data_IF_112937184250
#
_entry.id   IF_112937184250
#
_cell.length_a   1.000
_cell.length_b   1.000
_cell.length_c   1.000
_cell.angle_alpha   90.00
_cell.angle_beta   90.00
_cell.angle_gamma   90.00
#
_symmetry.space_group_name_H-M   'P 1'
#
loop_
_entity.id
_entity.type
_entity.pdbx_description
1 polymer ?
#
# COMPACT_ATOMS: atom_id res chain seq x y z
N UNK A 1 -15.38 89.55 -9.81
CA UNK A 1 -16.24 88.29 -9.90
C UNK A 1 -15.35 87.30 -11.29
N UNK A 2 -15.52 86.10 -11.47
CA UNK A 2 -14.73 85.35 -11.05
C UNK A 2 -14.12 83.85 -11.96
N UNK A 3 -12.75 83.72 -11.53
CA UNK A 3 -12.43 81.77 -11.93
C UNK A 3 -12.95 80.79 -13.03
N UNK A 4 -11.67 80.52 -13.50
CA UNK A 4 -11.28 79.14 -14.23
C UNK A 4 -10.38 78.99 -14.70
N UNK A 5 -9.04 77.82 -14.22
CA UNK A 5 -8.44 77.26 -14.93
C UNK A 5 -8.42 75.90 -14.53
N UNK A 6 -9.07 75.24 -15.06
CA UNK A 6 -9.09 73.66 -14.60
C UNK A 6 -9.19 72.19 -15.78
N UNK A 7 -9.89 72.80 -16.74
CA UNK A 7 -9.80 71.82 -17.59
C UNK A 7 -8.66 70.93 -18.67
N UNK A 8 -7.10 71.74 -18.48
CA UNK A 8 -6.31 71.05 -19.50
C UNK A 8 -5.50 70.30 -18.50
N UNK A 9 -4.95 70.17 -17.39
CA UNK A 9 -4.81 69.34 -16.16
C UNK A 9 -5.38 68.25 -16.27
N UNK A 10 -6.47 67.99 -15.88
CA UNK A 10 -6.97 67.50 -15.79
C UNK A 10 -6.99 65.79 -16.41
N UNK A 11 -6.94 66.54 -18.14
CA UNK A 11 -6.97 65.98 -19.29
C UNK A 11 -5.68 65.24 -19.44
N UNK A 12 -4.54 65.19 -19.10
CA UNK A 12 -3.03 64.62 -19.07
C UNK A 12 -2.86 63.96 -17.81
N UNK A 13 -3.60 64.67 -16.97
CA UNK A 13 -3.75 63.33 -15.73
C UNK A 13 -4.28 61.92 -16.12
N UNK A 14 -5.55 62.09 -16.45
CA UNK A 14 -6.16 61.05 -16.83
C UNK A 14 -6.04 59.96 -17.76
N UNK A 15 -5.23 60.94 -18.54
CA UNK A 15 -3.85 60.34 -19.86
C UNK A 15 -2.91 59.32 -18.80
N UNK A 16 -2.00 59.88 -18.18
CA UNK A 16 -1.17 59.38 -17.45
C UNK A 16 -1.56 58.01 -16.84
N UNK A 17 -2.33 58.37 -16.05
CA UNK A 17 -3.19 57.20 -15.26
C UNK A 17 -3.73 55.59 -16.38
N UNK A 18 -4.15 55.80 -17.13
CA UNK A 18 -4.42 54.74 -18.17
C UNK A 18 -3.27 54.61 -18.89
N UNK A 19 -2.24 55.14 -19.00
CA UNK A 19 -1.03 54.67 -19.24
C UNK A 19 -0.50 53.92 -18.53
N UNK A 20 -0.10 54.37 -17.26
CA UNK A 20 0.14 53.30 -16.10
C UNK A 20 -0.38 52.38 -16.05
N UNK A 21 -1.95 52.29 -16.38
CA UNK A 21 -2.83 51.03 -16.24
C UNK A 21 -2.42 49.90 -16.90
N UNK A 22 -2.10 50.49 -18.04
CA UNK A 22 -1.60 49.72 -19.72
C UNK A 22 -0.14 49.15 -19.58
N UNK A 23 0.71 49.95 -18.61
CA UNK A 23 1.99 49.53 -18.71
C UNK A 23 2.46 47.83 -17.49
N UNK A 24 0.98 48.53 -16.40
CA UNK A 24 1.17 47.54 -15.56
C UNK A 24 0.25 45.96 -15.95
N UNK A 25 -0.73 46.56 -16.57
CA UNK A 25 -1.39 45.12 -17.21
C UNK A 25 -0.66 44.29 -18.10
N UNK A 26 0.11 44.85 -18.49
CA UNK A 26 1.17 44.46 -19.61
C UNK A 26 1.96 43.26 -18.86
N UNK A 27 2.75 44.14 -17.87
CA UNK A 27 3.97 43.16 -16.83
C UNK A 27 2.72 42.10 -16.51
N UNK A 28 1.33 42.54 -15.90
CA UNK A 28 0.95 41.13 -15.40
C UNK A 28 1.10 40.11 -16.16
N UNK A 29 0.18 40.52 -17.66
CA UNK A 29 0.34 39.41 -18.56
C UNK A 29 1.10 38.81 -18.76
N UNK A 30 2.52 39.46 -19.17
CA UNK A 30 3.69 38.67 -19.31
C UNK A 30 4.47 37.57 -17.97
N UNK A 31 4.24 38.35 -16.77
CA UNK A 31 4.29 37.23 -15.69
C UNK A 31 3.78 35.88 -15.52
N UNK A 32 2.23 36.39 -15.93
CA UNK A 32 1.59 34.95 -16.12
C UNK A 32 1.80 33.94 -17.00
N UNK A 33 2.25 34.73 -18.37
CA UNK A 33 2.81 33.33 -19.02
C UNK A 33 4.15 33.01 -19.15
N UNK A 34 5.23 33.83 -18.09
CA UNK A 34 6.35 32.83 -18.05
C UNK A 34 5.87 31.55 -16.74
N UNK A 35 5.02 32.29 -15.76
CA UNK A 35 4.61 31.12 -14.60
C UNK A 35 3.37 29.94 -15.79
N UNK A 36 3.05 29.85 -16.33
CA UNK A 36 2.31 29.15 -17.15
C UNK A 36 3.14 27.65 -17.87
N UNK A 37 4.44 28.47 -18.71
CA UNK A 37 5.10 27.73 -19.02
C UNK A 37 6.27 27.06 -18.37
N UNK A 38 6.60 27.76 -17.63
CA UNK A 38 7.40 27.09 -16.51
C UNK A 38 6.26 25.98 -15.36
N UNK A 39 5.05 26.19 -14.89
CA UNK A 39 4.50 25.21 -14.90
C UNK A 39 4.13 23.66 -15.40
N UNK A 40 3.73 24.08 -17.06
CA UNK A 40 3.87 23.10 -17.44
C UNK A 40 5.15 22.57 -18.51
N UNK A 41 6.28 22.82 -17.64
CA UNK A 41 7.49 22.05 -17.95
C UNK A 41 7.46 21.28 -16.56
N UNK A 42 7.54 21.91 -15.44
CA UNK A 42 7.79 20.73 -14.07
C UNK A 42 6.67 19.92 -14.77
N UNK A 43 5.24 19.93 -15.03
CA UNK A 43 4.30 19.03 -14.84
C UNK A 43 5.16 17.87 -15.68
N UNK A 44 5.11 18.33 -16.97
CA UNK A 44 5.86 17.10 -17.85
C UNK A 44 6.78 16.30 -17.50
N UNK A 45 8.37 17.30 -16.81
CA UNK A 45 9.06 16.63 -16.44
C UNK A 45 8.76 15.59 -15.15
N UNK A 46 7.50 15.57 -14.15
CA UNK A 46 6.71 15.16 -13.18
C UNK A 46 6.14 13.50 -13.84
N UNK A 47 5.48 13.73 -15.02
CA UNK A 47 5.15 12.97 -15.40
C UNK A 47 5.90 12.13 -16.62
N UNK A 48 6.78 12.52 -17.23
CA UNK A 48 7.78 11.33 -17.51
C UNK A 48 8.68 10.94 -16.54
N UNK A 49 8.82 11.66 -15.37
CA UNK A 49 9.18 10.76 -14.14
C UNK A 49 8.34 9.53 -13.92
N UNK A 50 7.37 9.91 -13.58
CA UNK A 50 6.57 8.99 -13.04
C UNK A 50 6.41 7.79 -14.30
N UNK A 51 5.72 8.05 -15.90
CA UNK A 51 5.86 7.02 -16.66
C UNK A 51 6.79 6.62 -16.24
N UNK A 52 8.42 7.11 -16.37
CA UNK A 52 9.81 6.36 -16.46
C UNK A 52 9.58 5.19 -15.07
N UNK A 53 9.20 5.96 -14.14
CA UNK A 53 9.20 4.60 -12.62
C UNK A 53 8.13 3.45 -13.21
N UNK A 54 7.03 4.01 -13.55
CA UNK A 54 5.70 3.16 -13.64
C UNK A 54 6.37 1.87 -15.06
N UNK A 55 7.19 2.04 -15.92
CA UNK A 55 7.84 1.47 -17.19
C UNK A 55 8.72 0.29 -16.32
N UNK A 56 9.74 0.93 -15.35
CA UNK A 56 10.51 0.30 -14.46
C UNK A 56 9.86 -0.61 -13.68
N UNK A 57 8.71 -0.42 -13.07
CA UNK A 57 8.11 -1.41 -12.04
C UNK A 57 7.78 -2.44 -13.52
N UNK A 58 6.99 -2.32 -13.81
CA UNK A 58 6.44 -3.11 -15.02
C UNK A 58 7.89 -3.80 -15.68
N UNK A 59 8.67 -3.49 -15.80
CA UNK A 59 9.67 -4.26 -16.38
C UNK A 59 10.02 -5.41 -14.96
N UNK A 60 10.29 -4.79 -13.66
CA UNK A 60 10.52 -5.72 -12.56
C UNK A 60 9.36 -6.77 -12.86
N UNK A 61 8.04 -6.58 -12.90
CA UNK A 61 7.33 -7.57 -12.92
C UNK A 61 6.94 -8.20 -14.24
N UNK A 62 7.93 -7.83 -15.22
CA UNK A 62 8.11 -9.03 -16.94
C UNK A 62 8.90 -10.14 -16.22
N UNK A 63 9.91 -9.72 -15.40
CA UNK A 63 10.66 -11.49 -15.02
C UNK A 63 10.04 -12.15 -14.86
N UNK A 64 10.07 -13.25 -15.19
CA UNK A 64 9.72 -14.88 -14.95
C UNK A 64 9.41 -15.20 -13.54
N UNK A 65 8.42 -15.07 -12.59
CA UNK A 65 7.71 -15.46 -11.51
C UNK A 65 8.91 -16.56 -10.85
N UNK A 66 9.64 -16.39 -9.81
CA UNK A 66 10.79 -17.49 -9.05
C UNK A 66 9.80 -18.77 -9.44
N UNK A 67 10.73 -19.82 -9.24
CA UNK A 67 10.51 -20.58 -8.83
C UNK A 67 10.26 -21.35 -7.69
N UNK A 68 9.48 -22.22 -6.84
CA UNK A 68 8.96 -22.79 -5.62
C UNK A 68 9.66 -23.99 -5.57
N UNK A 69 10.68 -24.10 -4.63
CA UNK A 69 11.26 -25.34 -4.71
C UNK A 69 10.61 -26.08 -3.51
N UNK A 70 9.85 -25.56 -2.43
CA UNK A 70 9.13 -25.67 -1.31
C UNK A 70 10.37 -26.38 0.18
N UNK A 71 11.51 -25.49 -0.33
CA UNK A 71 12.36 -25.66 0.68
C UNK A 71 11.92 -24.78 2.43
N UNK A 72 12.57 -25.20 3.16
CA UNK A 72 11.98 -24.42 4.54
C UNK A 72 12.69 -22.93 4.65
N UNK A 73 13.46 -22.32 3.70
CA UNK A 73 13.61 -21.00 3.94
C UNK A 73 12.70 -20.54 2.36
N UNK A 74 11.98 -21.35 1.44
CA UNK A 74 10.81 -20.88 0.40
C UNK A 74 9.90 -20.06 1.07
N UNK A 75 9.39 -19.03 1.24
CA UNK A 75 7.83 -18.31 1.06
C UNK A 75 7.25 -18.73 0.37
N UNK A 76 6.02 -19.39 0.68
CA UNK A 76 4.58 -20.41 0.09
C UNK A 76 3.96 -18.89 -0.56
N UNK A 77 3.73 -18.15 0.93
CA UNK A 77 2.28 -17.42 0.11
C UNK A 77 3.68 -15.96 0.05
N UNK A 78 4.34 -15.59 -0.22
CA UNK A 78 4.64 -14.82 -1.02
C UNK A 78 5.14 -15.28 -2.14
N UNK A 79 5.22 -16.87 -2.80
CA UNK A 79 5.17 -17.12 -4.32
C UNK A 79 4.52 -17.14 -4.54
N UNK A 80 3.05 -17.35 -3.74
CA UNK A 80 1.90 -17.50 -4.19
C UNK A 80 1.18 -16.04 -4.69
N UNK A 81 1.45 -15.15 -4.03
CA UNK A 81 1.15 -13.86 -4.28
C UNK A 81 1.91 -13.51 -5.63
N UNK A 82 3.14 -13.64 -6.35
CA UNK A 82 4.00 -13.46 -7.05
C UNK A 82 3.41 -14.02 -8.59
N UNK A 83 2.99 -15.27 -8.30
CA UNK A 83 2.38 -16.06 -9.20
C UNK A 83 0.54 -15.73 -9.47
N UNK A 84 0.14 -15.17 -8.87
CA UNK A 84 -1.03 -14.76 -8.93
C UNK A 84 -1.40 -13.19 -9.28
N UNK A 85 0.03 -12.20 -9.09
CA UNK A 85 0.58 -10.50 -9.63
C UNK A 85 0.92 -11.17 -11.13
N UNK A 86 1.70 -11.89 -11.36
CA UNK A 86 2.38 -12.19 -12.77
C UNK A 86 1.16 -12.73 -13.82
N UNK A 87 0.32 -13.17 -13.15
CA UNK A 87 -0.98 -14.35 -14.23
C UNK A 87 -2.35 -13.11 -13.80
N UNK A 88 -2.33 -11.62 -13.50
CA UNK A 88 -2.90 -10.97 -12.90
C UNK A 88 -3.73 -10.71 -14.38
N UNK A 89 -3.85 -10.85 -15.14
CA UNK A 89 -4.40 -10.77 -16.92
C UNK A 89 -5.02 -11.85 -17.13
N UNK A 90 -5.32 -13.50 -16.42
CA UNK A 90 -5.48 -14.35 -16.61
C UNK A 90 -6.71 -14.48 -15.39
N UNK A 91 -7.73 -13.85 -15.14
CA UNK A 91 -8.85 -13.81 -13.93
C UNK A 91 -9.58 -14.67 -14.32
N UNK A 92 -9.89 -14.68 -15.89
CA UNK A 92 -11.05 -15.89 -16.24
C UNK A 92 -10.32 -16.85 -16.56
N UNK A 93 -9.20 -17.13 -16.45
CA UNK A 93 -8.84 -18.81 -16.27
C UNK A 93 -8.28 -19.17 -14.73
N UNK A 94 -7.99 -17.92 -13.96
CA UNK A 94 -7.57 -18.14 -12.64
C UNK A 94 -8.90 -18.57 -11.66
N UNK A 95 -10.53 -18.30 -12.45
CA UNK A 95 -11.77 -18.54 -11.74
C UNK A 95 -12.63 -19.76 -12.80
N UNK A 96 -11.67 -20.31 -13.78
CA UNK A 96 -12.68 -21.39 -14.28
C UNK A 96 -12.48 -22.38 -13.15
N UNK A 97 -13.05 -23.56 -13.55
CA UNK A 97 -13.57 -24.55 -12.90
C UNK A 97 -13.05 -25.88 -13.90
N UNK A 98 -11.49 -25.60 -14.52
CA UNK A 98 -10.91 -26.44 -14.91
C UNK A 98 -9.18 -26.64 -14.77
N UNK A 99 -8.18 -27.55 -15.30
CA UNK A 99 -7.09 -26.76 -14.76
C UNK A 99 -6.52 -26.04 -15.75
N UNK A 100 -6.55 -25.40 -16.66
CA UNK A 100 -6.16 -24.59 -17.67
C UNK A 100 -4.45 -23.67 -17.08
N UNK A 101 -5.08 -23.00 -15.77
CA UNK A 101 -4.30 -22.38 -15.05
C UNK A 101 -3.11 -22.60 -13.96
N UNK A 102 -3.96 -24.17 -13.11
CA UNK A 102 -2.83 -24.79 -13.27
C UNK A 102 -1.75 -25.36 -14.10
N UNK A 103 -1.91 -25.97 -14.87
CA UNK A 103 -1.00 -26.52 -16.19
C UNK A 103 -0.45 -24.77 -16.55
N UNK A 104 -0.81 -23.76 -16.33
CA UNK A 104 0.30 -22.26 -16.61
C UNK A 104 0.93 -22.63 -15.51
N UNK A 105 0.65 -22.83 -14.52
CA UNK A 105 1.56 -22.20 -12.98
C UNK A 105 2.70 -23.31 -12.97
N UNK A 106 2.24 -24.55 -12.75
CA UNK A 106 3.35 -25.96 -13.43
C UNK A 106 4.46 -25.77 -13.44
N UNK A 107 4.97 -25.28 -14.58
CA UNK A 107 6.37 -24.76 -15.15
C UNK A 107 7.30 -23.50 -13.73
N UNK A 108 6.54 -23.16 -12.82
CA UNK A 108 7.61 -22.69 -12.06
C UNK A 108 7.25 -23.03 -10.59
N UNK A 109 7.02 -24.65 -10.55
CA UNK A 109 7.57 -25.58 -9.61
C UNK A 109 8.60 -26.15 -9.98
N UNK A 110 9.95 -26.29 -8.53
CA UNK A 110 11.06 -26.46 -8.56
C UNK A 110 10.72 -28.40 -8.39
N UNK A 111 11.58 -29.10 -8.77
CA UNK A 111 12.19 -30.50 -8.63
C UNK A 111 11.22 -31.12 -7.83
N UNK A 112 11.27 -30.84 -6.74
CA UNK A 112 11.00 -31.77 -5.34
C UNK A 112 9.16 -31.59 -5.21
N UNK A 113 8.87 -30.05 -5.82
CA UNK A 113 7.22 -29.75 -5.51
C UNK A 113 6.82 -30.23 -6.64
N UNK A 114 6.92 -30.21 -7.88
CA UNK A 114 7.12 -31.37 -9.32
C UNK A 114 6.52 -32.95 -9.00
N UNK A 115 7.47 -33.02 -8.52
CA UNK A 115 7.32 -34.57 -7.83
C UNK A 115 5.72 -34.77 -7.02
N UNK A 116 5.67 -33.88 -5.66
CA UNK A 116 4.84 -33.86 -5.43
C UNK A 116 3.24 -33.48 -6.48
N UNK A 117 3.56 -32.29 -6.98
CA UNK A 117 2.12 -32.36 -8.11
C UNK A 117 1.64 -33.71 -8.75
N UNK A 118 2.85 -34.30 -9.31
CA UNK A 118 2.59 -35.89 -9.70
C UNK A 118 1.80 -36.61 -9.32
N UNK A 119 1.66 -36.70 -8.05
CA UNK A 119 0.78 -37.45 -6.73
C UNK A 119 -0.22 -36.81 -6.80
N UNK A 120 -0.18 -35.41 -6.66
CA UNK A 120 -1.28 -34.80 -6.40
C UNK A 120 -2.28 -35.11 -7.56
N UNK A 121 -1.93 -34.75 -8.93
CA UNK A 121 -2.30 -35.20 -10.17
C UNK A 121 -2.90 -36.46 -10.55
N UNK A 122 -2.15 -37.62 -10.18
CA UNK A 122 -2.76 -39.21 -10.14
C UNK A 122 -4.17 -39.06 -8.84
N UNK A 123 -3.61 -38.47 -7.67
CA UNK A 123 -4.59 -38.88 -6.49
C UNK A 123 -5.84 -37.81 -7.25
N UNK A 124 -5.93 -36.81 -7.89
CA UNK A 124 -7.40 -36.07 -8.28
C UNK A 124 -8.03 -37.16 -9.61
N UNK A 125 -7.46 -37.94 -10.38
CA UNK A 125 -7.92 -38.73 -11.47
C UNK A 125 -8.55 -37.59 -12.80
N UNK A 126 -9.57 -37.90 -12.92
CA UNK A 126 -10.42 -36.75 -14.02
C UNK A 126 -10.71 -35.88 -13.65
N UNK A 127 -10.88 -35.77 -12.17
CA UNK A 127 -11.45 -34.01 -11.68
C UNK A 127 -10.02 -33.12 -11.91
N UNK A 128 -10.89 -31.77 -12.23
CA UNK A 128 -10.34 -30.98 -12.39
C UNK A 128 -9.59 -30.29 -11.29
N UNK A 129 -8.22 -29.53 -11.48
CA UNK A 129 -7.42 -29.10 -10.59
C UNK A 129 -7.38 -27.85 -10.31
N UNK A 130 -8.29 -27.21 -9.89
CA UNK A 130 -8.94 -25.81 -10.47
C UNK A 130 -8.28 -24.98 -9.38
N UNK A 131 -7.65 -23.79 -9.70
CA UNK A 131 -6.80 -22.70 -8.75
C UNK A 131 -7.12 -22.94 -7.48
N UNK A 132 -8.45 -22.26 -6.98
CA UNK A 132 -8.49 -22.78 -5.35
C UNK A 132 -8.09 -23.84 -4.70
N UNK A 133 -8.70 -25.20 -5.26
CA UNK A 133 -7.59 -26.92 -4.70
C UNK A 133 -6.25 -26.46 -4.98
N UNK A 134 -5.30 -26.31 -5.72
CA UNK A 134 -4.36 -26.36 -5.88
C UNK A 134 -3.94 -25.49 -4.95
N UNK A 135 -4.21 -24.43 -4.21
CA UNK A 135 -3.69 -23.53 -3.22
C UNK A 135 -3.82 -24.13 -2.20
N UNK A 136 -4.88 -24.62 -2.01
CA UNK A 136 -5.06 -25.43 -0.62
C UNK A 136 -4.67 -26.39 -0.43
N UNK A 137 -4.22 -27.35 -1.68
CA UNK A 137 -3.27 -28.73 -1.22
C UNK A 137 -1.78 -28.42 -1.29
N UNK A 138 -1.01 -27.35 -1.75
CA UNK A 138 -0.16 -26.63 -1.87
C UNK A 138 0.47 -26.07 -0.52
N UNK A 139 -0.54 -25.53 -0.11
CA UNK A 139 -0.73 -25.17 1.77
C UNK A 139 -0.29 -26.44 2.66
N UNK A 140 -1.37 -27.50 2.24
CA UNK A 140 -1.14 -28.06 3.16
C UNK A 140 -0.24 -28.87 3.41
N UNK A 141 0.88 -29.11 2.03
CA UNK A 141 2.02 -29.96 2.24
C UNK A 141 2.87 -29.61 2.24
N UNK A 142 3.40 -28.04 2.37
CA UNK A 142 4.49 -26.90 2.22
C UNK A 142 4.36 -25.89 3.12
N UNK A 143 2.81 -25.41 3.91
CA UNK A 143 3.33 -24.77 4.60
C UNK A 143 3.60 -25.54 6.26
N UNK A 144 4.54 -24.21 7.28
CA UNK A 144 4.47 -24.75 8.30
C UNK A 144 3.59 -25.35 9.03
N UNK A 145 3.53 -26.50 9.36
CA UNK A 145 2.25 -26.61 10.46
C UNK A 145 2.27 -25.87 11.67
N UNK A 146 2.89 -25.16 12.06
CA UNK A 146 3.09 -24.39 12.93
C UNK A 146 3.47 -22.74 12.13
N UNK A 147 3.06 -22.74 11.03
CA UNK A 147 3.31 -21.31 10.72
C UNK A 147 2.54 -20.44 11.90
N UNK A 148 1.19 -20.35 11.75
CA UNK A 148 0.40 -19.26 12.45
C UNK A 148 0.56 -19.40 13.71
N UNK A 149 1.01 -20.85 14.74
CA UNK A 149 1.57 -20.42 15.85
C UNK A 149 2.71 -19.78 16.06
N UNK A 150 3.84 -19.86 15.31
CA UNK A 150 4.74 -18.89 15.30
C UNK A 150 4.88 -18.13 14.70
N UNK A 151 4.02 -17.13 14.19
CA UNK A 151 3.76 -16.03 13.81
C UNK A 151 2.35 -15.42 14.53
N UNK A 152 1.67 -16.31 15.42
CA UNK A 152 1.23 -15.71 16.72
C UNK A 152 2.02 -15.40 17.83
N UNK A 153 2.72 -16.66 17.84
CA UNK A 153 4.23 -16.26 18.86
C UNK A 153 5.25 -15.04 18.55
N UNK A 154 5.78 -14.78 17.38
CA UNK A 154 5.88 -13.47 17.14
C UNK A 154 4.99 -12.32 17.27
N UNK A 155 3.80 -12.55 16.93
CA UNK A 155 2.68 -11.43 17.50
C UNK A 155 2.96 -10.89 19.20
N UNK A 156 3.10 -12.01 19.51
CA UNK A 156 2.69 -12.42 21.81
C UNK A 156 4.50 -11.28 21.53
N UNK A 157 5.80 -12.20 20.97
CA UNK A 157 6.72 -11.50 21.90
C UNK A 157 7.22 -10.14 21.03
N UNK A 158 6.49 -10.00 20.18
CA UNK A 158 6.79 -8.72 19.59
C UNK A 158 6.88 -7.29 20.85
N UNK A 159 7.92 -7.06 21.05
CA UNK A 159 8.29 -5.89 21.61
C UNK A 159 8.29 -4.55 21.34
N UNK A 160 7.79 -3.41 21.97
CA UNK A 160 7.87 -2.37 21.09
C UNK A 160 9.19 -1.89 21.22
N UNK A 161 9.95 -2.13 19.80
CA UNK A 161 11.23 -1.37 19.94
C UNK A 161 11.29 -0.79 18.54
N UNK A 162 11.88 0.57 18.98
CA UNK A 162 11.63 1.94 18.40
C UNK A 162 10.82 2.85 18.97
N UNK A 163 10.28 3.63 17.76
CA UNK A 163 9.38 4.57 17.70
C UNK A 163 7.81 3.35 17.89
N UNK A 164 6.86 3.82 18.20
CA UNK A 164 5.11 3.57 18.10
C UNK A 164 4.74 3.72 17.00
N UNK A 165 5.08 4.04 15.84
CA UNK A 165 5.21 4.07 14.38
C UNK A 165 5.47 2.56 13.83
N UNK A 166 6.97 2.23 14.29
CA UNK A 166 7.29 0.80 13.95
C UNK A 166 7.02 0.04 14.64
N UNK A 167 6.74 0.09 15.54
CA UNK A 167 5.90 -1.27 16.05
C UNK A 167 4.59 -1.42 15.92
N UNK A 168 3.80 -0.39 15.46
CA UNK A 168 2.61 -0.45 14.87
C UNK A 168 2.39 -1.45 13.55
N UNK A 169 3.26 -0.31 12.77
CA UNK A 169 3.49 -1.24 11.42
C UNK A 169 4.01 -3.10 11.49
N UNK A 170 4.95 -2.85 12.21
CA UNK A 170 5.18 -4.43 12.64
C UNK A 170 3.96 -5.28 13.13
N UNK A 171 2.92 -4.65 14.32
CA UNK A 171 2.40 -5.72 14.10
C UNK A 171 1.40 -5.60 13.17
N UNK A 172 0.86 -4.45 12.72
CA UNK A 172 -0.75 -4.80 11.21
C UNK A 172 0.48 -5.23 10.08
N UNK A 173 1.50 -5.38 9.84
CA UNK A 173 2.26 -6.36 9.09
C UNK A 173 2.05 -7.96 9.42
N UNK A 174 2.22 -8.68 10.53
CA UNK A 174 2.16 -9.76 11.36
C UNK A 174 0.91 -9.55 11.05
N UNK A 175 -0.16 -8.94 11.47
CA UNK A 175 -1.77 -9.66 11.58
C UNK A 175 -2.11 -9.78 9.92
N UNK A 176 -1.57 -8.75 9.31
CA UNK A 176 -1.96 -8.92 7.50
C UNK A 176 -1.36 -10.50 7.30
N UNK A 177 -0.50 -10.56 7.57
CA UNK A 177 0.19 -12.07 7.03
C UNK A 177 -0.43 -13.46 7.84
N UNK A 178 -1.51 -13.06 8.71
CA UNK A 178 -2.31 -14.24 9.53
C UNK A 178 -3.74 -14.64 8.50
N UNK A 179 -3.51 -15.99 8.19
CA UNK A 179 -4.85 -16.03 7.93
C UNK A 179 -6.30 -16.55 8.45
N UNK A 180 -6.04 -15.90 10.54
CA UNK A 180 -6.67 -16.15 11.05
C UNK A 180 -7.69 -14.96 10.78
N UNK A 181 -8.45 -15.46 10.83
CA UNK A 181 -9.78 -14.23 10.99
C UNK A 181 -9.70 -14.06 12.43
N UNK A 182 -9.43 -13.05 12.65
CA UNK A 182 -9.41 -12.53 14.34
C UNK A 182 -10.00 -11.65 14.47
N UNK A 183 -11.07 -11.45 15.41
CA UNK A 183 -11.88 -10.44 15.88
C UNK A 183 -11.18 -9.06 16.39
N UNK A 184 -11.70 -7.92 16.12
CA UNK A 184 -11.17 -6.78 16.12
C UNK A 184 -10.50 -6.38 17.91
N UNK A 185 -11.43 -6.76 19.01
CA UNK A 185 -11.00 -7.34 20.34
C UNK A 185 -9.81 -7.95 20.23
N UNK A 186 -9.26 -9.33 19.53
CA UNK A 186 -8.07 -9.64 20.06
C UNK A 186 -7.58 -8.95 19.17
N UNK A 187 -7.08 -8.79 18.07
CA UNK A 187 -6.02 -7.87 17.45
C UNK A 187 -6.52 -6.62 18.67
N UNK A 188 -6.88 -5.58 19.39
CA UNK A 188 -6.52 -4.98 20.03
C UNK A 188 -5.68 -5.14 21.23
N UNK A 189 -6.11 -6.25 21.91
CA UNK A 189 -6.09 -7.22 22.98
C UNK A 189 -3.96 -7.24 22.54
N UNK A 190 -4.22 -7.84 21.30
CA UNK A 190 -2.39 -8.21 20.98
C UNK A 190 -1.67 -6.71 21.29
N UNK A 191 -2.62 -6.20 20.27
CA UNK A 191 -1.50 -4.83 20.12
C UNK A 191 -1.35 -3.86 21.71
N UNK A 192 -2.17 -3.94 22.70
CA UNK A 192 -2.29 -3.21 24.02
C UNK A 192 -1.33 -4.09 25.18
N UNK A 193 -1.39 -5.38 24.99
CA UNK A 193 -0.36 -6.24 25.70
C UNK A 193 1.16 -6.06 25.55
N UNK A 194 1.63 -5.97 24.50
CA UNK A 194 2.89 -5.60 24.08
C UNK A 194 3.54 -4.50 24.45
N UNK A 195 2.31 -3.51 24.62
CA UNK A 195 2.59 -1.73 24.84
C UNK A 195 2.89 -2.00 26.44
N UNK A 196 2.12 -2.77 27.07
CA UNK A 196 2.40 -2.55 28.66
C UNK A 196 3.67 -3.28 29.34
N UNK A 197 4.30 -3.87 28.62
CA UNK A 197 5.76 -4.54 29.08
C UNK A 197 6.58 -3.11 29.38
N UNK A 198 6.77 -2.28 28.51
CA UNK A 198 7.22 -1.07 28.60
C UNK A 198 7.02 -0.07 29.70
N UNK A 199 6.13 -0.53 30.33
CA UNK A 199 4.98 0.44 31.33
C UNK A 199 4.97 -0.08 33.05
N UNK A 200 5.30 -1.83 32.58
CA UNK A 200 5.96 -2.30 33.79
C UNK A 200 7.56 -1.68 34.40
N UNK A 201 8.24 -1.34 33.38
CA UNK A 201 9.82 -0.45 34.24
C UNK A 201 10.06 0.16 34.27
N UNK A 202 9.09 1.22 33.63
CA UNK A 202 8.42 2.79 33.82
C UNK A 202 7.64 3.06 35.39
N UNK A 203 6.72 2.16 35.32
CA UNK A 203 6.23 2.48 36.46
C UNK A 203 6.76 2.18 38.01
N UNK A 204 7.78 1.69 38.38
CA UNK A 204 8.62 1.60 39.37
C UNK A 204 8.75 2.78 40.07
N UNK A 205 8.67 3.99 39.11
CA UNK A 205 9.67 5.43 39.63
C UNK A 205 8.74 6.48 39.31
N UNK A 206 7.22 6.12 38.79
CA UNK A 206 6.31 8.06 39.00
C UNK A 206 5.22 7.46 39.40
N UNK A 207 4.71 7.22 40.55
CA UNK A 207 3.17 7.74 40.99
C UNK A 207 3.26 9.29 40.61
N UNK A 208 2.21 8.98 39.41
CA UNK A 208 1.98 10.60 38.96
C UNK A 208 0.32 10.09 37.33
N UNK A 209 -0.96 10.45 38.11
CA UNK A 209 -1.84 10.65 37.25
C UNK A 209 -2.19 10.16 35.67
N UNK A 210 -3.14 9.13 35.50
CA UNK A 210 -4.60 9.35 34.94
C UNK A 210 -4.50 9.98 33.60
N UNK A 211 -3.79 9.71 32.84
CA UNK A 211 -3.63 9.93 31.01
C UNK A 211 -2.95 8.77 30.74
N UNK A 212 -3.50 7.46 30.36
CA UNK A 212 -2.98 6.36 29.31
C UNK A 212 -4.12 5.79 28.59
N UNK A 213 -5.25 5.65 28.41
CA UNK A 213 -5.68 4.40 27.66
C UNK A 213 -6.39 5.48 26.55
N UNK A 214 -6.24 6.68 26.35
CA UNK A 214 -6.88 7.35 25.66
C UNK A 214 -5.79 8.23 24.29
N UNK A 215 -4.31 7.23 24.19
CA UNK A 215 -3.29 7.87 23.25
C UNK A 215 -3.60 6.31 22.42
N UNK A 216 -3.32 5.19 22.94
CA UNK A 216 -3.29 3.92 22.21
C UNK A 216 -4.41 3.83 21.47
N UNK A 217 -5.68 4.08 22.46
CA UNK A 217 -7.06 3.98 21.20
C UNK A 217 -7.39 4.45 19.96
N UNK A 218 -6.72 5.63 20.25
CA UNK A 218 -6.86 6.64 19.10
C UNK A 218 -5.46 6.22 17.75
N UNK A 219 -4.41 5.66 17.84
CA UNK A 219 -3.63 5.00 16.96
C UNK A 219 -4.10 3.71 16.28
N UNK A 220 -4.89 2.90 17.18
CA UNK A 220 -5.50 2.14 16.40
C UNK A 220 -6.74 1.94 15.62
N UNK A 221 -7.40 3.01 15.92
CA UNK A 221 -8.55 3.78 15.26
C UNK A 221 -8.09 4.64 14.16
N UNK A 222 -6.75 5.08 13.75
CA UNK A 222 -6.84 5.66 13.12
C UNK A 222 -5.86 4.68 11.90
N UNK A 223 -5.24 3.80 12.47
CA UNK A 223 -4.79 2.38 11.47
C UNK A 223 -5.95 1.79 10.70
N UNK A 224 -6.76 1.21 11.75
CA UNK A 224 -8.09 0.57 11.13
C UNK A 224 -9.02 0.96 10.54
N UNK A 225 -9.18 2.27 10.27
CA UNK A 225 -10.06 3.05 9.13
C UNK A 225 -9.25 3.22 7.98
N UNK A 226 -8.03 2.54 7.43
CA UNK A 226 -7.68 2.95 6.30
C UNK A 226 -8.20 1.92 5.06
N UNK A 227 -9.01 1.26 5.90
CA UNK A 227 -9.57 0.08 4.93
C UNK A 227 -11.20 0.52 4.38
N UNK A 228 -11.87 1.91 4.64
CA UNK A 228 -12.96 1.94 4.10
C UNK A 228 -13.26 3.03 4.01
N UNK A 229 -12.74 3.92 2.29
CA UNK A 229 -13.14 4.97 1.81
C UNK A 229 -13.84 4.65 0.46
N UNK A 230 -14.59 3.28 0.15
CA UNK A 230 -15.83 3.74 -0.94
C UNK A 230 -17.13 3.92 -0.70
N UNK A 231 -17.42 5.07 -1.15
CA UNK A 231 -19.11 5.61 -1.27
C UNK A 231 -19.04 5.84 -0.26
N UNK A 232 -20.28 6.93 0.36
CA UNK A 232 -21.36 7.33 -0.91
C UNK A 232 -21.58 8.77 -0.74
N UNK A 233 -21.32 9.32 -1.87
CA UNK A 233 -21.61 11.18 -2.06
C UNK A 233 -23.26 11.11 -2.57
N UNK A 234 -24.10 11.31 -2.47
CA UNK A 234 -25.60 12.64 -2.44
C UNK A 234 -25.16 13.42 -2.02
#
# INVERSE_FOLDING_TARGET
>A
MPATPAASDTAQMLSSLVSMFSLQQQAIANSQQQIHAFMAQQTRFQQEMYEMQARANRQKQKANPPKFHGRADDDLELWLFHIEEHFAAYTVEQSSNDSRFVDMVVPFLGVDVMAWYHEFKHAMGSNPRTWPLFKQQIRARYRDSDYEFKLLTKIHDLQVSGTQQEYSTKVMQLLSMSSIDMPEVVKRWFYQQNLRAETNSQERTSASTTRRPACCARTWTAMSSTEDVTETAC
#
